data_IF_859429122352
#
_entry.id   IF_859429122352
#
_cell.length_a   1.000
_cell.length_b   1.000
_cell.length_c   1.000
_cell.angle_alpha   90.00
_cell.angle_beta   90.00
_cell.angle_gamma   90.00
#
_symmetry.space_group_name_H-M   'P 1'
#
loop_
_entity.id
_entity.type
_entity.pdbx_description
1 polymer ?
#
# COMPACT_ATOMS: atom_id res chain seq x y z
N UNK A 1 -0.36 -40.10 66.28
CA UNK A 1 -1.79 -40.28 65.67
C UNK A 1 -2.11 -38.90 65.61
N UNK A 2 -2.54 -37.89 64.96
CA UNK A 2 -3.56 -37.38 63.37
C UNK A 2 -3.70 -35.99 63.91
N UNK A 3 -3.92 -35.39 63.29
CA UNK A 3 -4.74 -34.22 63.23
C UNK A 3 -3.72 -32.76 63.65
N UNK A 4 -3.39 -31.84 61.95
CA UNK A 4 -4.08 -31.28 61.51
C UNK A 4 -4.17 -29.89 61.25
N UNK A 5 -3.84 -29.10 60.42
CA UNK A 5 -5.07 -28.07 60.42
C UNK A 5 -4.77 -26.54 61.38
N UNK A 6 -3.80 -25.30 60.47
CA UNK A 6 -4.96 -24.42 60.21
C UNK A 6 -3.89 -23.14 60.28
N UNK A 7 -3.75 -22.10 59.46
CA UNK A 7 -3.93 -21.07 59.48
C UNK A 7 -2.13 -19.90 60.28
N UNK A 8 -1.40 -19.59 58.95
CA UNK A 8 -1.39 -18.24 58.65
C UNK A 8 -0.59 -17.83 57.56
N UNK A 9 -1.16 -18.03 56.48
CA UNK A 9 -0.26 -17.66 55.08
C UNK A 9 -0.65 -15.96 55.07
N UNK A 10 0.25 -15.31 55.45
CA UNK A 10 0.65 -13.69 55.24
C UNK A 10 2.31 -13.35 54.37
N UNK A 11 1.78 -13.75 52.99
CA UNK A 11 2.25 -12.48 52.26
C UNK A 11 3.18 -11.86 52.36
N UNK A 12 3.86 -11.85 51.07
CA UNK A 12 5.53 -11.39 50.85
C UNK A 12 5.77 -12.25 49.25
N UNK A 13 4.95 -11.86 48.73
CA UNK A 13 5.17 -12.00 46.79
C UNK A 13 5.13 -10.79 46.68
N UNK A 14 6.79 -10.86 46.60
CA UNK A 14 7.54 -9.04 45.88
C UNK A 14 6.93 -9.81 44.33
N UNK A 15 6.17 -8.96 44.06
CA UNK A 15 5.54 -8.45 42.83
C UNK A 15 7.05 -7.66 41.60
N UNK A 16 7.48 -9.04 41.39
CA UNK A 16 8.28 -8.41 39.84
C UNK A 16 7.40 -7.92 39.06
N UNK A 17 7.15 -6.57 39.07
CA UNK A 17 6.26 -6.18 37.61
C UNK A 17 7.24 -6.45 36.69
N UNK A 18 6.74 -7.84 35.98
CA UNK A 18 7.98 -7.91 34.66
C UNK A 18 6.92 -7.25 33.58
N UNK A 19 7.58 -5.89 33.37
CA UNK A 19 7.09 -4.56 32.52
C UNK A 19 7.26 -5.84 30.80
N UNK A 20 6.59 -6.89 30.25
CA UNK A 20 6.97 -7.15 29.26
C UNK A 20 7.29 -6.03 28.55
N UNK A 21 8.42 -6.18 27.58
CA UNK A 21 8.62 -5.61 26.17
C UNK A 21 7.29 -5.16 25.69
N UNK A 22 6.63 -4.01 25.35
CA UNK A 22 5.69 -3.55 24.83
C UNK A 22 6.21 -3.89 23.56
N UNK A 23 5.24 -5.03 22.64
CA UNK A 23 5.73 -5.97 21.72
C UNK A 23 6.38 -4.83 20.55
N UNK A 24 7.04 -4.67 20.39
CA UNK A 24 7.91 -4.10 19.03
C UNK A 24 7.50 -5.08 17.63
N UNK A 25 6.16 -4.49 17.41
CA UNK A 25 5.18 -4.89 16.24
C UNK A 25 6.35 -5.20 15.50
N UNK A 26 6.82 -6.22 15.16
CA UNK A 26 8.26 -6.47 13.55
C UNK A 26 7.09 -5.96 12.51
N UNK A 27 7.98 -5.21 12.22
CA UNK A 27 7.40 -3.84 10.90
C UNK A 27 7.01 -5.66 9.80
N UNK A 28 5.67 -5.66 10.00
CA UNK A 28 4.69 -6.42 8.86
C UNK A 28 5.69 -7.49 7.42
N UNK A 29 6.57 -7.61 7.37
CA UNK A 29 7.39 -8.25 6.55
C UNK A 29 6.71 -9.06 5.27
N UNK A 30 5.93 -8.55 4.39
CA UNK A 30 5.42 -9.12 2.94
C UNK A 30 6.23 -10.53 3.27
N UNK A 31 5.89 -11.48 3.64
CA UNK A 31 6.42 -12.82 2.87
C UNK A 31 6.85 -12.65 1.53
N UNK A 32 7.63 -13.50 0.92
CA UNK A 32 8.02 -13.44 0.07
C UNK A 32 7.01 -14.39 -1.39
N UNK A 33 6.45 -15.46 -0.62
CA UNK A 33 5.35 -16.03 -0.96
C UNK A 33 3.78 -15.97 -0.51
N UNK A 34 3.48 -14.32 0.12
CA UNK A 34 2.44 -13.93 0.40
C UNK A 34 1.61 -13.09 -0.65
N UNK A 35 0.40 -13.24 -1.12
CA UNK A 35 -0.35 -12.44 -1.93
C UNK A 35 -0.62 -11.32 -2.14
N UNK A 36 -0.31 -10.64 -3.00
CA UNK A 36 0.14 -8.58 -3.21
C UNK A 36 -0.25 -8.26 -1.91
N UNK A 37 0.79 -7.91 -1.76
CA UNK A 37 1.27 -7.12 -0.32
C UNK A 37 1.11 -5.66 -0.91
N UNK A 38 0.31 -4.88 -0.84
CA UNK A 38 -0.28 -3.61 -1.34
C UNK A 38 0.52 -2.45 -0.19
N UNK A 39 0.90 -1.23 -0.88
CA UNK A 39 1.76 -0.46 -0.34
C UNK A 39 1.22 0.63 -0.85
N UNK A 40 0.65 2.29 0.08
CA UNK A 40 0.71 3.61 -0.09
C UNK A 40 2.02 4.28 -0.63
N UNK A 41 1.99 4.54 -1.79
CA UNK A 41 3.25 5.39 -2.30
C UNK A 41 3.04 6.77 -2.39
N UNK A 42 1.57 7.30 -2.28
CA UNK A 42 1.66 8.80 -2.24
C UNK A 42 0.29 8.94 -2.16
N UNK A 43 0.10 10.13 -1.28
CA UNK A 43 -1.05 10.28 -0.70
C UNK A 43 -1.45 12.51 -0.72
N UNK A 44 -2.28 13.12 -0.99
CA UNK A 44 -2.71 14.25 -1.34
C UNK A 44 -3.90 14.54 -1.04
N UNK A 45 -4.29 16.26 -0.32
CA UNK A 45 -5.16 16.70 0.06
C UNK A 45 -6.22 16.30 1.52
N UNK A 46 -6.67 17.22 1.64
CA UNK A 46 -7.83 16.97 2.67
C UNK A 46 -8.90 16.86 2.07
N UNK A 47 -9.86 16.38 2.56
CA UNK A 47 -11.54 16.17 2.08
C UNK A 47 -12.21 17.37 1.88
N UNK A 48 -12.56 17.94 0.39
CA UNK A 48 -13.32 16.64 0.02
C UNK A 48 -12.05 16.81 -1.42
N UNK A 49 -11.27 16.65 -1.46
CA UNK A 49 -10.22 16.46 -2.05
C UNK A 49 -8.54 15.53 -2.20
N UNK A 50 -9.26 14.63 -1.18
CA UNK A 50 -8.05 13.84 -0.76
C UNK A 50 -7.93 12.94 -2.18
N UNK A 51 -6.63 12.33 -2.58
CA UNK A 51 -6.24 11.65 -3.57
C UNK A 51 -5.10 10.80 -3.19
N UNK A 52 -5.11 8.99 -3.76
CA UNK A 52 -4.12 7.89 -2.77
C UNK A 52 -3.48 7.14 -4.57
N UNK A 53 -2.53 6.72 -4.04
CA UNK A 53 -1.88 6.21 -5.01
C UNK A 53 -1.54 4.63 -4.17
N UNK A 54 -1.92 3.67 -4.19
CA UNK A 54 -1.77 2.07 -3.66
C UNK A 54 -1.20 1.45 -4.84
N UNK A 55 -0.25 0.78 -4.72
CA UNK A 55 0.80 -0.11 -5.67
C UNK A 55 0.55 -1.68 -4.79
N UNK A 56 1.34 -2.65 -5.80
CA UNK A 56 1.86 -4.14 -4.47
C UNK A 56 3.33 -4.12 -5.25
N UNK A 57 4.15 -5.04 -4.68
CA UNK A 57 5.11 -5.19 -5.27
C UNK A 57 5.31 -6.29 -6.46
N UNK A 58 4.08 -6.77 -7.02
CA UNK A 58 4.55 -7.53 -8.05
C UNK A 58 5.17 -6.62 -9.50
N UNK A 59 6.39 -6.12 -9.00
CA UNK A 59 6.97 -5.20 -10.43
C UNK A 59 7.13 -6.48 -11.53
N UNK A 60 7.02 -6.09 -12.63
CA UNK A 60 7.71 -6.84 -13.63
C UNK A 60 8.86 -5.98 -14.44
N UNK A 61 9.79 -6.83 -14.89
CA UNK A 61 11.12 -6.29 -15.88
C UNK A 61 10.27 -6.68 -16.80
N UNK A 62 10.43 -5.99 -18.04
CA UNK A 62 10.07 -6.04 -19.60
C UNK A 62 10.95 -6.21 -20.41
N UNK A 63 12.11 -5.57 -19.97
CA UNK A 63 13.54 -5.33 -20.54
C UNK A 63 14.59 -4.84 -19.35
N UNK A 64 15.65 -5.07 -19.65
CA UNK A 64 16.77 -4.28 -18.72
C UNK A 64 16.22 -2.79 -18.77
N UNK A 65 16.34 -2.40 -17.44
CA UNK A 65 16.05 -1.19 -16.84
C UNK A 65 14.56 -0.55 -17.32
N UNK A 66 13.45 -1.72 -18.12
CA UNK A 66 12.11 -1.09 -17.73
C UNK A 66 11.70 -2.06 -17.01
N UNK A 67 10.84 -0.99 -15.94
CA UNK A 67 9.59 -2.20 -15.06
C UNK A 67 8.29 -1.94 -15.06
N UNK A 68 7.43 -2.68 -15.35
CA UNK A 68 5.84 -2.16 -15.05
C UNK A 68 5.47 -2.45 -13.79
N UNK A 69 4.66 -1.52 -13.38
CA UNK A 69 3.58 -1.71 -12.27
C UNK A 69 2.76 -1.43 -12.47
N UNK A 70 1.57 -2.07 -11.69
CA UNK A 70 -0.18 -1.43 -11.75
C UNK A 70 -0.41 -0.33 -10.17
N UNK A 71 -0.43 0.36 -10.61
CA UNK A 71 -1.37 1.66 -9.32
C UNK A 71 -2.58 1.68 -9.56
N UNK A 72 -3.30 2.03 -8.48
CA UNK A 72 -4.47 1.97 -7.50
C UNK A 72 -4.53 3.17 -7.62
N UNK A 73 -5.09 4.52 -9.02
CA UNK A 73 -5.15 5.81 -8.07
C UNK A 73 -6.69 6.45 -7.73
N UNK A 74 -6.82 6.26 -6.40
CA UNK A 74 -8.37 6.35 -5.89
C UNK A 74 -7.85 7.84 -5.67
N UNK A 75 -9.40 8.90 -5.81
CA UNK A 75 -9.64 10.35 -5.72
C UNK A 75 -11.17 10.76 -4.98
N UNK A 76 -11.10 11.97 -4.48
CA UNK A 76 -12.65 12.16 -3.86
C UNK A 76 -13.18 13.24 -5.30
N UNK A 77 -14.28 12.66 -5.12
CA UNK A 77 -15.12 13.46 -6.84
C UNK A 77 -16.66 13.77 -5.62
N UNK A 78 -17.16 14.71 -6.27
CA UNK A 78 -18.17 15.39 -5.65
C UNK A 78 -19.46 13.94 -6.06
N UNK A 79 -19.77 13.11 -7.24
CA UNK A 79 -20.25 11.89 -7.36
C UNK A 79 -19.52 10.45 -6.84
N UNK A 80 -18.96 10.54 -5.25
CA UNK A 80 -18.74 9.45 -4.71
C UNK A 80 -16.68 9.45 -5.38
N UNK A 81 -15.89 8.41 -4.87
CA UNK A 81 -14.68 8.11 -5.10
C UNK A 81 -14.51 7.13 -5.56
N UNK A 82 -13.87 7.49 -7.06
CA UNK A 82 -13.42 6.72 -8.34
C UNK A 82 -12.31 6.02 -7.69
N UNK A 83 -11.92 4.73 -8.97
CA UNK A 83 -10.60 4.56 -8.58
C UNK A 83 -9.98 3.93 -10.07
N UNK A 84 -8.96 4.66 -10.48
CA UNK A 84 -9.00 3.53 -11.66
C UNK A 84 -7.21 3.00 -11.13
N UNK A 85 -6.66 1.48 -12.08
CA UNK A 85 -5.76 0.86 -11.89
C UNK A 85 -5.07 1.32 -13.79
N UNK A 86 -4.38 1.67 -12.93
CA UNK A 86 -2.94 2.27 -14.15
C UNK A 86 -2.09 1.27 -14.44
N UNK A 87 -1.62 0.66 -15.37
CA UNK A 87 -0.75 -0.01 -15.52
C UNK A 87 0.41 0.98 -16.38
N UNK A 88 1.62 1.17 -15.79
CA UNK A 88 2.51 2.27 -16.10
C UNK A 88 4.13 0.95 -16.47
N UNK A 89 4.98 1.72 -17.29
CA UNK A 89 6.02 1.03 -17.69
C UNK A 89 6.96 2.11 -16.98
N UNK A 90 7.83 1.97 -16.52
CA UNK A 90 8.77 2.81 -15.94
C UNK A 90 10.23 2.45 -16.69
N UNK A 91 10.71 3.87 -17.23
CA UNK A 91 12.15 3.67 -17.31
C UNK A 91 13.04 3.92 -16.37
N UNK A 92 13.68 3.20 -15.81
CA UNK A 92 14.64 3.56 -14.95
C UNK A 92 15.73 4.41 -14.69
N UNK A 93 16.11 4.07 -16.11
CA UNK A 93 17.66 5.16 -15.88
C UNK A 93 17.39 6.62 -16.67
N UNK A 94 16.00 6.79 -17.16
CA UNK A 94 16.12 8.12 -17.69
C UNK A 94 15.17 8.84 -16.80
N UNK A 95 14.28 8.41 -15.94
CA UNK A 95 13.53 8.73 -15.01
C UNK A 95 12.06 8.96 -15.65
N UNK A 96 11.55 8.27 -16.50
CA UNK A 96 10.55 8.52 -17.65
C UNK A 96 8.99 7.05 -17.25
N UNK A 97 8.10 7.34 -17.45
CA UNK A 97 7.13 6.65 -17.42
C UNK A 97 5.65 6.55 -18.53
N UNK A 98 5.15 5.48 -19.00
CA UNK A 98 4.43 5.52 -20.03
C UNK A 98 2.83 4.90 -19.31
N UNK A 99 1.94 5.44 -19.89
CA UNK A 99 0.60 5.01 -19.31
C UNK A 99 0.25 3.84 -20.71
N UNK A 100 0.42 2.38 -19.83
CA UNK A 100 0.14 1.19 -21.26
C UNK A 100 -1.30 0.61 -20.86
N UNK A 101 -1.95 0.77 -19.69
CA UNK A 101 -3.68 1.08 -19.42
C UNK A 101 -4.35 1.99 -18.50
N UNK A 102 -5.44 1.82 -18.56
CA UNK A 102 -6.08 2.73 -17.84
C UNK A 102 -7.42 1.81 -17.90
N UNK A 103 -7.56 1.42 -16.52
CA UNK A 103 -9.38 0.53 -16.10
C UNK A 103 -9.73 1.32 -15.31
N UNK A 104 -10.98 2.34 -15.28
CA UNK A 104 -11.90 2.33 -14.12
C UNK A 104 -12.81 1.68 -13.54
N UNK A 105 -13.66 1.52 -12.50
CA UNK A 105 -14.55 1.24 -11.80
C UNK A 105 -15.19 1.95 -11.27
N UNK A 106 -16.63 2.56 -12.03
CA UNK A 106 -17.19 3.06 -11.67
C UNK A 106 -18.15 2.61 -10.23
N UNK A 107 -19.43 3.42 -9.81
CA UNK A 107 -19.77 3.14 -8.27
C UNK A 107 -20.55 1.91 -9.01
N UNK A 108 -20.58 1.69 -9.55
CA UNK A 108 -22.00 0.05 -9.88
C UNK A 108 -21.12 -1.44 -10.27
N UNK A 109 -19.43 -1.19 -10.03
CA UNK A 109 -18.54 -2.04 -10.43
C UNK A 109 -18.37 -2.27 -12.06
N UNK A 110 -19.11 -1.12 -12.56
CA UNK A 110 -18.74 -1.53 -14.30
C UNK A 110 -17.21 -0.91 -14.32
N UNK A 111 -16.61 -1.54 -15.56
CA UNK A 111 -15.37 -1.54 -15.83
C UNK A 111 -15.10 -0.87 -16.79
N UNK A 112 -15.07 0.69 -16.91
CA UNK A 112 -14.69 1.39 -18.24
C UNK A 112 -13.12 1.30 -18.12
N UNK A 113 -12.44 0.50 -19.08
CA UNK A 113 -11.34 0.43 -19.44
C UNK A 113 -11.02 1.02 -20.69
N UNK A 114 -10.84 2.37 -20.07
CA UNK A 114 -9.99 2.89 -21.42
C UNK A 114 -8.44 2.47 -22.03
N UNK A 115 -9.08 1.87 -23.02
CA UNK A 115 -7.86 1.71 -23.90
C UNK A 115 -6.44 2.87 -23.68
N UNK A 116 -5.14 2.09 -24.03
CA UNK A 116 -4.80 3.05 -24.27
C UNK A 116 -4.39 3.72 -25.56
N UNK A 117 -4.44 5.03 -25.84
CA UNK A 117 -3.93 5.46 -27.51
C UNK A 117 -3.71 4.08 -28.26
N UNK A 118 -4.27 3.54 -29.54
CA UNK A 118 -3.85 2.59 -30.25
C UNK A 118 -2.28 3.01 -30.84
N UNK A 119 -1.86 4.36 -30.37
CA UNK A 119 -0.27 4.60 -30.78
C UNK A 119 1.13 4.42 -29.64
N UNK A 120 2.27 3.83 -29.87
CA UNK A 120 2.63 3.64 -28.76
C UNK A 120 2.66 4.73 -27.63
N UNK A 121 2.71 4.24 -26.65
CA UNK A 121 2.07 6.29 -25.17
C UNK A 121 3.33 6.76 -25.17
N UNK A 122 3.47 8.01 -25.55
CA UNK A 122 4.82 8.57 -24.89
C UNK A 122 5.11 8.28 -23.89
N UNK A 123 6.99 8.79 -23.60
CA UNK A 123 7.36 8.97 -22.61
C UNK A 123 7.39 10.05 -21.51
N UNK A 124 7.45 10.26 -20.79
CA UNK A 124 7.29 11.31 -19.95
C UNK A 124 7.73 11.56 -18.61
N UNK A 125 8.37 12.50 -18.07
CA UNK A 125 9.77 12.68 -17.07
C UNK A 125 8.33 12.51 -15.89
N UNK A 126 8.35 11.52 -14.87
CA UNK A 126 7.94 11.51 -13.30
C UNK A 126 8.39 11.89 -12.75
N UNK A 127 9.71 12.90 -12.62
CA UNK A 127 9.99 13.85 -11.84
C UNK A 127 9.11 14.61 -11.82
N UNK A 128 9.08 15.45 -10.45
CA UNK A 128 7.72 16.81 -9.73
C UNK A 128 6.29 16.14 -10.71
N UNK A 129 6.06 14.41 -10.51
CA UNK A 129 4.81 13.92 -10.84
C UNK A 129 4.59 13.07 -9.70
N UNK A 130 3.15 13.68 -9.52
CA UNK A 130 2.44 12.53 -8.48
C UNK A 130 3.03 10.97 -8.52
N UNK A 131 3.61 10.75 -9.70
CA UNK A 131 4.08 9.17 -10.62
C UNK A 131 5.94 9.07 -9.98
N UNK A 132 6.41 10.25 -9.46
CA UNK A 132 7.78 9.94 -9.25
C UNK A 132 7.43 8.88 -7.62
N UNK A 133 6.87 9.20 -6.72
CA UNK A 133 7.20 7.93 -5.60
C UNK A 133 6.72 6.49 -5.96
N UNK A 134 6.07 6.37 -7.26
CA UNK A 134 5.56 5.29 -7.79
C UNK A 134 6.58 4.64 -8.60
N UNK A 135 7.70 5.72 -9.33
CA UNK A 135 8.30 5.14 -9.87
C UNK A 135 9.81 4.98 -8.94
N UNK A 136 9.67 5.29 -8.35
CA UNK A 136 11.08 5.17 -7.18
C UNK A 136 10.62 3.79 -6.25
N UNK A 137 9.38 3.41 -6.21
CA UNK A 137 9.21 2.03 -5.56
C UNK A 137 9.27 1.11 -6.51
N UNK A 138 9.25 1.15 -7.87
CA UNK A 138 9.56 0.22 -8.82
C UNK A 138 10.74 -0.03 -9.40
N UNK A 139 12.01 1.12 -9.32
CA UNK A 139 13.36 1.47 -9.53
C UNK A 139 14.19 1.18 -8.64
N UNK A 140 13.92 0.93 -7.42
CA UNK A 140 14.81 1.31 -6.11
C UNK A 140 14.65 0.44 -5.52
N UNK A 141 15.41 -0.77 -5.21
CA UNK A 141 14.96 -2.11 -5.05
C UNK A 141 15.40 -1.60 -3.47
N UNK A 142 15.97 -1.12 -2.99
CA UNK A 142 15.98 -0.46 -1.65
C UNK A 142 14.48 -0.26 -0.76
N UNK A 143 13.87 0.22 -1.62
CA UNK A 143 12.19 0.88 -1.37
C UNK A 143 11.55 -0.82 -0.66
N UNK A 144 11.53 -1.83 -1.23
CA UNK A 144 10.77 -2.75 -1.05
C UNK A 144 11.47 -3.31 0.38
N UNK A 145 12.53 -3.51 0.47
CA UNK A 145 13.35 -4.02 1.86
C UNK A 145 13.42 -2.71 2.84
N UNK A 146 13.04 -1.65 2.80
CA UNK A 146 12.84 -0.46 3.86
C UNK A 146 11.80 0.43 3.24
N UNK A 147 10.72 0.11 3.13
CA UNK A 147 9.29 0.74 3.02
C UNK A 147 9.32 2.47 3.42
N UNK A 148 9.66 2.21 4.60
CA UNK A 148 9.07 3.13 5.58
C UNK A 148 10.28 4.18 5.34
N UNK A 149 12.09 4.02 4.72
CA UNK A 149 12.64 5.00 4.51
C UNK A 149 12.22 5.74 3.42
N UNK A 150 11.53 5.45 2.94
CA UNK A 150 11.33 5.90 1.81
C UNK A 150 9.58 6.62 1.51
N UNK A 151 9.06 6.53 2.65
CA UNK A 151 7.93 7.60 2.59
C UNK A 151 6.70 6.54 1.86
N UNK A 152 6.85 5.26 1.54
CA UNK A 152 5.89 4.26 1.63
C UNK A 152 5.74 3.12 2.44
N UNK A 153 4.22 3.22 2.87
CA UNK A 153 3.81 2.38 3.86
C UNK A 153 3.17 1.29 3.41
N UNK A 154 3.39 0.21 4.50
CA UNK A 154 2.44 -1.01 3.95
C UNK A 154 0.95 -0.76 4.32
N UNK A 155 0.08 -1.59 3.50
CA UNK A 155 -1.39 -1.23 3.60
C UNK A 155 -2.34 -2.49 4.15
N UNK A 156 -2.47 -3.72 3.23
CA UNK A 156 -2.64 -4.51 3.57
C UNK A 156 -2.16 -5.92 2.20
N UNK A 157 -2.66 -7.04 2.95
CA UNK A 157 -2.88 -7.85 1.56
C UNK A 157 -3.78 -8.25 1.01
N UNK A 158 -4.72 -7.75 0.97
CA UNK A 158 -6.20 -8.01 -0.12
C UNK A 158 -5.00 -8.05 -1.19
N UNK A 159 -6.21 -10.24 -1.72
CA UNK A 159 -5.72 -10.34 -2.99
C UNK A 159 -6.07 -9.38 -3.91
N UNK A 160 -7.88 -8.86 -4.11
CA UNK A 160 -8.18 -7.83 -5.65
C UNK A 160 -8.48 -6.84 -4.76
N UNK A 161 -7.99 -6.56 -5.87
CA UNK A 161 -7.94 -4.53 -5.70
C UNK A 161 -9.36 -4.03 -5.52
N UNK A 162 -10.87 -4.31 -5.91
CA UNK A 162 -11.67 -3.71 -5.36
C UNK A 162 -11.99 -3.91 -3.74
N UNK A 163 -11.19 -4.66 -3.29
CA UNK A 163 -11.08 -5.32 -1.71
C UNK A 163 -9.56 -4.30 -1.04
N UNK A 164 -9.17 -3.81 -1.35
CA UNK A 164 -8.38 -3.33 -1.60
C UNK A 164 -8.59 -1.76 -1.35
N UNK A 165 -9.13 -1.08 -2.44
CA UNK A 165 -10.32 -0.14 -2.76
C UNK A 165 -11.13 -0.05 -1.82
N UNK A 166 -11.86 -0.56 -0.95
CA UNK A 166 -12.95 -1.09 -0.50
C UNK A 166 -12.32 -0.32 1.35
N UNK A 167 -11.06 -0.75 1.12
CA UNK A 167 -10.94 -0.79 2.88
C UNK A 167 -10.14 0.61 2.85
N UNK A 168 -9.28 0.83 1.49
CA UNK A 168 -8.58 2.33 2.04
C UNK A 168 -9.90 3.58 1.57
N UNK A 169 -10.98 3.23 0.90
CA UNK A 169 -12.28 4.37 1.73
C UNK A 169 -12.62 4.05 3.11
N UNK A 170 -12.89 2.96 3.74
CA UNK A 170 -13.39 3.30 5.33
C UNK A 170 -11.93 3.82 5.92
N UNK A 171 -10.93 3.47 5.55
CA UNK A 171 -9.95 4.05 6.57
C UNK A 171 -9.57 5.39 6.02
N UNK A 172 -9.52 5.91 5.13
CA UNK A 172 -9.37 7.77 4.81
C UNK A 172 -10.63 8.80 4.10
N UNK A 173 -11.77 7.89 3.98
CA UNK A 173 -12.88 8.35 3.43
C UNK A 173 -14.12 8.53 3.93
N UNK A 174 -13.54 7.94 5.43
CA UNK A 174 -14.95 8.25 6.18
C UNK A 174 -14.91 9.74 7.13
N UNK A 175 -16.03 10.17 6.90
CA UNK A 175 -16.40 11.48 7.42
C UNK A 175 -16.63 11.48 8.78
N UNK A 176 -15.39 12.34 9.88
CA UNK A 176 -15.04 11.99 10.74
C UNK A 176 -16.35 13.47 11.74
#
# INVERSE_FOLDING_TARGET
>A
MLVIRLVLALLLLMASAITAPADAQQPRSCEPDAAKCWYIVFALGDPPKRELFITNHAIRELEAGIRQLELVHMFESPDQPQYVVLTLDFRCRTGEFRLRKASGSDRNGKVASASAPEEAPDWHKAANSPLEPAMNFACNPDVLKNPERHYVSYFTDMIRVPDVVQLARRTFWQQR
#
